data_IF_507137076614
#
_entry.id   IF_507137076614
#
_cell.length_a   1.000
_cell.length_b   1.000
_cell.length_c   1.000
_cell.angle_alpha   90.00
_cell.angle_beta   90.00
_cell.angle_gamma   90.00
#
_symmetry.space_group_name_H-M   'P 1'
#
loop_
_entity.id
_entity.type
_entity.pdbx_description
1 polymer ?
#
# COMPACT_ATOMS: atom_id res chain seq x y z
N UNK A 1 2.88 -14.19 14.24
CA UNK A 1 2.49 -12.82 13.96
C UNK A 1 3.15 -12.15 12.83
N UNK A 2 1.99 -11.90 11.95
CA UNK A 2 2.16 -11.78 10.68
C UNK A 2 3.28 -10.26 10.39
N UNK A 3 4.72 -10.42 9.75
CA UNK A 3 5.85 -9.20 10.06
C UNK A 3 5.92 -8.36 8.92
N UNK A 4 4.55 -7.44 10.20
CA UNK A 4 4.30 -6.31 8.77
C UNK A 4 5.61 -5.05 8.69
N UNK A 5 6.78 -5.07 9.30
CA UNK A 5 8.13 -4.87 9.05
C UNK A 5 8.86 -5.03 7.87
N UNK A 6 8.70 -6.92 7.56
CA UNK A 6 9.34 -7.62 6.51
C UNK A 6 8.28 -6.87 5.51
N UNK A 7 6.96 -6.71 5.56
CA UNK A 7 6.70 -6.30 4.56
C UNK A 7 6.26 -4.73 4.37
N UNK A 8 6.66 -3.81 5.13
CA UNK A 8 6.83 -2.46 4.95
C UNK A 8 8.26 -2.35 4.46
N UNK A 9 9.41 -3.18 4.76
CA UNK A 9 11.26 -3.03 3.98
C UNK A 9 10.57 -3.36 2.84
N UNK A 10 10.18 -4.43 2.43
CA UNK A 10 9.34 -4.77 1.05
C UNK A 10 8.93 -3.51 0.30
N UNK A 11 7.97 -2.46 1.00
CA UNK A 11 7.36 -1.15 -0.07
C UNK A 11 8.30 -0.19 0.01
N UNK A 12 9.34 -0.67 1.17
CA UNK A 12 10.76 1.11 0.65
C UNK A 12 11.75 0.32 -0.31
N UNK A 13 11.82 -0.73 -0.32
CA UNK A 13 12.48 -1.77 -1.66
C UNK A 13 12.02 -1.82 -2.62
N UNK A 14 10.32 -1.29 -2.73
CA UNK A 14 9.65 -1.76 -4.33
C UNK A 14 9.46 0.10 -4.77
N UNK A 15 9.82 1.06 -4.18
CA UNK A 15 9.32 2.20 -4.40
C UNK A 15 10.16 2.72 -5.13
N UNK A 16 9.42 3.41 -6.25
CA UNK A 16 9.31 3.67 -7.47
C UNK A 16 9.29 2.48 -8.83
N UNK A 17 8.81 1.18 -8.42
CA UNK A 17 8.48 0.31 -9.02
C UNK A 17 7.11 0.90 -9.55
N UNK A 18 6.48 0.42 -11.33
CA UNK A 18 4.96 0.31 -11.56
C UNK A 18 4.27 -1.32 -10.51
N UNK A 19 3.11 -0.37 -10.11
CA UNK A 19 2.04 -1.23 -9.19
C UNK A 19 0.61 -0.70 -10.56
N UNK A 20 -0.17 -1.61 -10.39
CA UNK A 20 -1.42 -1.28 -10.76
C UNK A 20 -2.20 -1.42 -9.46
N UNK A 21 -3.80 -0.56 -9.85
CA UNK A 21 -4.80 -0.55 -9.05
C UNK A 21 -5.69 -2.04 -8.76
N UNK A 22 -6.85 -2.14 -7.80
CA UNK A 22 -7.10 -3.32 -8.40
C UNK A 22 -8.34 -2.83 -10.09
N UNK A 23 -8.64 -2.02 -10.10
CA UNK A 23 -9.32 -1.30 -11.32
C UNK A 23 -8.19 -1.08 -12.52
N UNK A 24 -7.01 -1.87 -12.73
CA UNK A 24 -5.73 -2.19 -14.12
C UNK A 24 -5.51 -0.42 -14.22
N UNK A 25 -5.38 0.33 -13.08
CA UNK A 25 -4.21 1.52 -13.50
C UNK A 25 -2.93 1.77 -12.85
N UNK A 26 -2.26 2.04 -13.72
CA UNK A 26 -0.76 1.73 -13.74
C UNK A 26 -0.51 3.03 -12.31
N UNK A 27 0.31 2.57 -11.52
CA UNK A 27 0.93 4.32 -10.97
C UNK A 27 2.12 3.49 -9.81
N UNK A 28 3.17 4.65 -10.05
CA UNK A 28 4.26 4.82 -8.69
C UNK A 28 4.09 5.51 -8.26
N UNK A 29 4.77 5.25 -6.84
CA UNK A 29 5.23 5.65 -5.28
C UNK A 29 6.63 5.88 -5.48
N UNK A 30 6.47 7.08 -4.02
CA UNK A 30 7.94 7.69 -4.18
C UNK A 30 7.82 6.77 -2.28
N UNK A 31 8.53 6.74 -1.54
CA UNK A 31 8.42 6.48 -0.14
C UNK A 31 9.39 7.87 0.57
N UNK A 32 8.84 8.93 1.23
CA UNK A 32 9.53 9.88 1.68
C UNK A 32 9.22 10.21 3.40
N UNK A 33 10.36 9.64 4.49
CA UNK A 33 10.35 9.04 5.71
C UNK A 33 9.42 8.03 6.00
N UNK A 34 7.99 8.17 6.56
CA UNK A 34 7.52 6.99 7.11
C UNK A 34 5.89 7.37 5.88
N UNK A 35 6.02 7.90 4.80
CA UNK A 35 4.94 7.87 4.00
C UNK A 35 4.74 7.37 2.37
N UNK A 36 4.00 6.95 1.97
CA UNK A 36 4.53 6.51 0.30
C UNK A 36 3.37 7.66 -0.22
N UNK A 37 4.15 8.38 -1.23
CA UNK A 37 3.61 9.50 -2.11
C UNK A 37 3.27 8.67 -3.49
N UNK A 38 1.78 8.21 -3.53
CA UNK A 38 1.67 7.93 -4.80
C UNK A 38 1.60 9.13 -5.90
N UNK A 39 2.55 9.23 -7.78
CA UNK A 39 2.74 10.27 -8.46
C UNK A 39 1.44 10.34 -8.64
N UNK A 40 0.11 9.64 -8.94
CA UNK A 40 -0.97 9.76 -9.31
C UNK A 40 -1.81 11.80 -8.18
N UNK A 41 -1.79 11.03 -7.01
CA UNK A 41 -2.52 11.50 -6.15
C UNK A 41 -1.49 13.22 -5.72
N UNK A 42 -0.14 12.40 -5.41
CA UNK A 42 0.74 13.24 -4.43
C UNK A 42 0.34 13.45 -3.10
N UNK A 43 -0.76 12.72 -2.79
CA UNK A 43 -1.12 12.62 -1.50
C UNK A 43 0.11 11.80 -0.35
N UNK A 44 0.60 11.94 0.80
CA UNK A 44 1.25 10.98 1.57
C UNK A 44 0.45 10.36 2.29
N UNK A 45 0.66 8.83 1.69
CA UNK A 45 -0.34 8.24 2.76
C UNK A 45 0.82 7.47 4.01
N UNK A 46 0.76 7.90 5.00
CA UNK A 46 1.44 7.23 6.39
C UNK A 46 1.42 5.57 6.75
N UNK A 47 2.45 5.31 6.99
CA UNK A 47 2.99 3.68 7.18
C UNK A 47 1.58 3.51 8.49
N UNK A 48 1.58 4.32 8.90
CA UNK A 48 0.20 3.47 9.76
C UNK A 48 -0.92 3.18 9.21
N UNK A 49 -1.55 3.67 7.66
CA UNK A 49 -2.49 3.80 7.14
C UNK A 49 -2.00 2.12 6.65
N UNK A 50 -1.66 1.40 6.24
CA UNK A 50 -0.76 0.48 5.71
C UNK A 50 -0.65 -0.61 6.98
N UNK A 51 -0.47 -0.27 8.13
CA UNK A 51 -0.63 -1.30 9.09
C UNK A 51 -2.10 -1.50 9.25
N UNK A 52 -2.91 -0.47 9.22
CA UNK A 52 -4.73 -0.46 10.06
C UNK A 52 -4.54 -1.81 8.61
N UNK A 53 -4.64 -1.33 7.33
CA UNK A 53 -5.22 -2.15 6.41
C UNK A 53 -4.46 -3.69 6.41
N UNK A 54 -3.24 -3.39 6.43
CA UNK A 54 -2.40 -4.99 6.95
C UNK A 54 -2.94 -6.07 7.76
N UNK A 55 -3.56 -5.63 9.10
CA UNK A 55 -3.99 -5.81 10.36
C UNK A 55 -5.35 -6.62 9.97
N UNK A 56 -5.87 -5.92 9.09
CA UNK A 56 -7.22 -6.43 8.19
C UNK A 56 -7.52 -7.73 7.19
N UNK A 57 -5.81 -7.70 6.73
CA UNK A 57 -5.88 -8.82 5.88
C UNK A 57 -6.45 -10.07 5.94
N UNK A 58 -6.71 -10.88 5.04
CA UNK A 58 -7.22 -11.11 3.66
C UNK A 58 -7.96 -9.94 3.55
N UNK A 59 -7.68 -9.13 2.52
CA UNK A 59 -9.09 -8.18 2.27
C UNK A 59 -9.38 -8.43 0.89
N UNK A 60 -10.92 -8.46 0.27
CA UNK A 60 -11.54 -8.97 -0.83
C UNK A 60 -11.28 -7.56 -2.06
N UNK A 61 -11.03 -6.17 -1.52
CA UNK A 61 -10.90 -4.81 -2.04
C UNK A 61 -10.64 -3.57 -1.28
N UNK A 62 -10.32 -2.69 -2.03
CA UNK A 62 -9.95 -1.32 -1.34
C UNK A 62 -11.85 -0.84 -0.63
N UNK A 63 -12.19 -1.17 -1.04
CA UNK A 63 -13.60 -0.85 -0.66
C UNK A 63 -13.98 -0.88 0.82
N UNK A 64 -13.44 -2.50 1.24
CA UNK A 64 -13.50 -2.52 3.02
C UNK A 64 -12.46 -1.85 4.00
N UNK A 65 -11.74 -0.78 2.96
CA UNK A 65 -10.73 0.05 4.20
C UNK A 65 -11.02 1.76 3.35
N UNK A 66 -11.65 1.66 3.18
CA UNK A 66 -12.17 3.04 2.20
C UNK A 66 -12.89 3.98 3.57
N UNK A 67 -13.32 3.55 4.46
CA UNK A 67 -13.74 4.37 5.57
C UNK A 67 -12.43 4.18 6.65
N UNK A 68 -10.97 4.16 6.50
CA UNK A 68 -10.43 3.50 7.41
C UNK A 68 -8.89 3.61 7.01
N UNK A 69 -8.59 4.11 6.06
CA UNK A 69 -7.10 4.21 5.39
C UNK A 69 -7.46 5.67 4.49
N UNK A 70 -6.39 6.33 4.20
CA UNK A 70 -6.47 7.33 2.98
C UNK A 70 -6.28 6.48 1.58
N UNK A 71 -6.19 7.08 0.92
CA UNK A 71 -6.09 5.89 -0.62
C UNK A 71 -6.26 4.58 -0.62
N UNK A 72 -7.49 4.25 -0.16
CA UNK A 72 -7.55 2.56 0.02
C UNK A 72 -7.00 1.97 -1.77
N UNK A 73 -7.29 2.54 -2.76
CA UNK A 73 -7.45 1.93 -3.85
C UNK A 73 -5.21 1.90 -3.96
N UNK A 74 -4.93 2.75 -3.33
CA UNK A 74 -3.22 2.67 -3.39
C UNK A 74 -3.01 1.18 -2.23
N UNK A 75 -3.46 1.55 -0.80
CA UNK A 75 -2.95 1.04 0.14
C UNK A 75 -3.43 -0.43 -0.36
N UNK A 76 -4.04 -1.25 -1.07
CA UNK A 76 -4.54 -1.90 -1.03
C UNK A 76 -4.00 -2.94 -2.14
N UNK A 77 -3.78 -1.82 -3.45
CA UNK A 77 -2.80 -2.15 -4.94
C UNK A 77 -1.36 -3.14 -3.84
N UNK A 78 -0.97 -1.65 -3.37
CA UNK A 78 0.38 -2.04 -2.86
C UNK A 78 0.62 -3.42 -1.72
N UNK A 79 -0.70 -3.87 -0.59
CA UNK A 79 -0.38 -4.67 0.34
C UNK A 79 -0.75 -5.62 -0.61
N UNK A 80 -1.25 -5.95 -1.43
CA UNK A 80 -1.89 -7.41 -2.15
C UNK A 80 -1.12 -7.82 -3.38
N UNK A 81 -0.10 -6.79 -3.35
CA UNK A 81 0.81 -7.21 -4.45
C UNK A 81 1.48 -8.55 -4.24
N UNK A 82 2.25 -9.44 -5.07
CA UNK A 82 3.31 -10.67 -4.96
C UNK A 82 4.64 -10.33 -4.54
N UNK A 83 4.83 -9.09 -4.56
CA UNK A 83 6.28 -8.98 -4.04
C UNK A 83 6.01 -8.86 -2.55
N UNK A 84 4.87 -8.20 -1.71
CA UNK A 84 4.54 -8.15 -0.87
C UNK A 84 4.47 -9.42 0.20
N UNK A 85 4.40 -10.53 -0.16
CA UNK A 85 4.28 -12.04 0.35
C UNK A 85 5.59 -11.70 0.68
N UNK A 86 5.02 -12.99 2.50
CA UNK A 86 6.36 -12.78 3.30
C UNK A 86 5.95 -14.32 3.62
#
# INVERSE_FOLDING_TARGET
MGNFTAVWARIEASAGQEFHTKTGLPFIYRVEGTSVIPNRTEYPIHKSQFRKAYELMPLAGPSEINSIVRGPAYVYAILTDWRMRV
#
